data_IF_827013170716
#
_entry.id   IF_827013170716
#
_cell.length_a   1.000
_cell.length_b   1.000
_cell.length_c   1.000
_cell.angle_alpha   90.00
_cell.angle_beta   90.00
_cell.angle_gamma   90.00
#
_symmetry.space_group_name_H-M   'P 1'
#
loop_
_entity.id
_entity.type
_entity.pdbx_description
1 polymer ?
#
# COMPACT_ATOMS: atom_id res chain seq x y z
N UNK A 1 -33.13 -13.65 -47.17
CA UNK A 1 -32.82 -14.74 -45.70
C UNK A 1 -31.49 -13.18 -45.08
N UNK A 2 -32.45 -12.96 -43.87
CA UNK A 2 -32.05 -12.25 -42.77
C UNK A 2 -31.82 -12.97 -41.54
N UNK A 3 -30.73 -12.87 -41.38
CA UNK A 3 -30.22 -14.02 -40.31
C UNK A 3 -30.32 -12.78 -38.87
N UNK A 4 -30.87 -13.23 -37.78
CA UNK A 4 -31.70 -12.22 -36.68
C UNK A 4 -29.94 -12.43 -36.20
N UNK A 5 -29.55 -11.21 -35.98
CA UNK A 5 -28.56 -10.86 -34.65
C UNK A 5 -28.89 -11.89 -33.44
N UNK A 6 -28.19 -12.47 -33.07
CA UNK A 6 -28.50 -13.33 -31.89
C UNK A 6 -27.82 -12.57 -30.77
N UNK A 7 -29.02 -12.14 -29.95
CA UNK A 7 -28.84 -11.57 -28.79
C UNK A 7 -27.73 -11.96 -27.90
N UNK A 8 -26.18 -11.92 -27.73
CA UNK A 8 -25.53 -12.79 -27.00
C UNK A 8 -25.78 -12.85 -25.49
N UNK A 9 -26.70 -13.89 -24.79
CA UNK A 9 -27.10 -13.74 -23.69
C UNK A 9 -25.63 -14.02 -22.64
N UNK A 10 -25.30 -13.00 -21.86
CA UNK A 10 -23.88 -13.48 -21.67
C UNK A 10 -23.54 -14.48 -20.31
N UNK A 11 -22.84 -15.19 -21.19
CA UNK A 11 -22.77 -16.69 -20.51
C UNK A 11 -21.44 -16.29 -19.50
N UNK A 12 -21.37 -16.06 -18.34
CA UNK A 12 -20.38 -15.99 -17.29
C UNK A 12 -20.30 -17.23 -16.90
N UNK A 13 -19.21 -17.87 -16.51
CA UNK A 13 -18.77 -19.27 -16.41
C UNK A 13 -18.75 -19.02 -15.00
N UNK A 14 -19.73 -20.53 -14.60
CA UNK A 14 -19.40 -20.59 -12.99
C UNK A 14 -18.06 -22.13 -12.88
N UNK A 15 -17.68 -21.57 -11.76
CA UNK A 15 -15.90 -21.71 -10.88
C UNK A 15 -15.88 -23.36 -10.79
N UNK A 16 -16.78 -24.31 -11.50
CA UNK A 16 -17.13 -25.74 -11.31
C UNK A 16 -15.20 -26.22 -11.49
N UNK A 17 -14.54 -26.00 -12.28
CA UNK A 17 -12.90 -26.39 -12.02
C UNK A 17 -12.26 -25.98 -11.08
N UNK A 18 -12.42 -24.73 -10.38
CA UNK A 18 -11.94 -24.67 -9.13
C UNK A 18 -12.48 -25.08 -8.13
N UNK A 19 -14.03 -25.54 -8.01
CA UNK A 19 -14.02 -26.29 -6.52
C UNK A 19 -13.57 -27.53 -6.95
N UNK A 20 -13.98 -28.00 -7.85
CA UNK A 20 -13.20 -29.47 -8.20
C UNK A 20 -11.37 -29.69 -7.69
N UNK A 21 -11.29 -28.81 -8.09
CA UNK A 21 -9.60 -29.06 -7.85
C UNK A 21 -9.81 -28.35 -6.16
N UNK A 22 -10.14 -27.62 -5.69
CA UNK A 22 -10.28 -27.55 -4.39
C UNK A 22 -10.63 -28.83 -3.57
N UNK A 23 -11.97 -29.45 -4.01
CA UNK A 23 -12.11 -30.60 -3.52
C UNK A 23 -11.34 -31.16 -3.53
N UNK A 24 -10.64 -32.20 -5.05
CA UNK A 24 -9.42 -32.92 -5.05
C UNK A 24 -8.35 -32.86 -4.10
N UNK A 25 -7.52 -31.39 -3.97
CA UNK A 25 -6.70 -31.17 -3.08
C UNK A 25 -7.09 -31.38 -1.36
N UNK A 26 -8.56 -30.30 -0.67
CA UNK A 26 -8.60 -31.37 0.50
C UNK A 26 -8.94 -33.10 0.47
N UNK A 27 -9.09 -33.82 -0.69
CA UNK A 27 -9.37 -35.32 -0.19
C UNK A 27 -7.87 -35.61 -0.22
N UNK A 28 -6.92 -35.89 -1.43
CA UNK A 28 -5.68 -35.78 -0.94
C UNK A 28 -4.58 -35.45 0.11
N UNK A 29 -5.00 -34.11 0.79
CA UNK A 29 -5.02 -33.64 2.02
C UNK A 29 -5.37 -34.65 2.83
N UNK A 30 -6.49 -34.98 3.29
CA UNK A 30 -7.57 -35.97 4.26
C UNK A 30 -7.15 -37.00 4.12
N UNK A 31 -6.40 -37.50 3.23
CA UNK A 31 -6.15 -38.87 2.98
C UNK A 31 -4.92 -39.06 3.06
N UNK A 32 -3.77 -38.06 3.21
CA UNK A 32 -2.53 -37.87 3.55
C UNK A 32 -2.76 -37.69 5.60
N UNK A 33 -3.42 -37.22 5.73
CA UNK A 33 -3.79 -37.00 7.01
C UNK A 33 -4.05 -38.24 7.60
N UNK A 34 -5.20 -39.11 7.29
CA UNK A 34 -4.93 -40.16 7.65
C UNK A 34 -3.87 -41.03 7.88
N UNK A 35 -3.26 -40.95 6.58
CA UNK A 35 -1.94 -42.24 6.64
C UNK A 35 -0.74 -41.33 8.08
N UNK A 36 -0.80 -40.07 7.97
CA UNK A 36 -0.27 -39.66 8.86
C UNK A 36 -0.43 -39.51 10.42
N UNK A 37 -1.76 -39.88 10.55
CA UNK A 37 -2.20 -39.65 11.71
C UNK A 37 -1.68 -40.30 12.84
N UNK A 38 -1.43 -41.65 12.97
CA UNK A 38 -0.62 -42.76 14.24
C UNK A 38 0.96 -41.87 14.17
N UNK A 39 1.56 -41.23 13.39
CA UNK A 39 2.24 -40.65 13.72
C UNK A 39 2.27 -39.60 14.02
N UNK A 40 1.38 -38.24 14.04
CA UNK A 40 1.11 -37.23 14.73
C UNK A 40 0.19 -37.28 15.76
N UNK A 41 -0.40 -38.23 16.08
CA UNK A 41 -0.96 -38.36 17.43
C UNK A 41 -0.56 -38.01 18.48
N UNK A 42 0.35 -38.59 18.74
CA UNK A 42 1.19 -38.10 20.26
C UNK A 42 1.35 -36.51 20.33
N UNK A 43 1.72 -35.81 19.38
CA UNK A 43 1.50 -34.49 19.33
C UNK A 43 0.76 -33.36 19.63
N UNK A 44 -0.46 -34.42 19.00
CA UNK A 44 -1.48 -33.52 19.37
C UNK A 44 -2.19 -33.96 20.69
N UNK A 45 -1.66 -35.23 21.51
CA UNK A 45 -2.12 -35.25 22.87
C UNK A 45 -1.23 -34.29 23.59
N UNK A 46 0.37 -34.01 23.15
CA UNK A 46 0.99 -33.07 24.12
C UNK A 46 0.59 -32.16 24.45
N UNK A 47 -0.06 -31.32 23.53
CA UNK A 47 -0.59 -29.83 23.33
C UNK A 47 -1.86 -30.11 23.14
N UNK A 48 -3.02 -30.32 23.50
CA UNK A 48 -4.36 -30.43 22.83
C UNK A 48 -5.16 -28.64 22.77
N UNK A 49 -3.92 -27.72 23.79
CA UNK A 49 -4.77 -26.58 23.37
C UNK A 49 -4.45 -25.59 22.02
N UNK A 50 -3.06 -25.85 21.93
CA UNK A 50 -2.83 -24.81 20.76
C UNK A 50 -2.58 -26.04 19.60
N UNK A 51 -2.51 -27.04 19.38
CA UNK A 51 -2.92 -27.76 18.45
C UNK A 51 -4.26 -27.72 17.92
N UNK A 52 -5.06 -27.79 19.19
CA UNK A 52 -6.54 -27.44 18.77
C UNK A 52 -7.06 -26.19 17.98
N UNK A 53 -5.76 -25.32 18.65
CA UNK A 53 -6.37 -24.09 18.02
C UNK A 53 -5.73 -24.05 16.35
N UNK A 54 -5.03 -24.35 16.27
CA UNK A 54 -3.89 -24.42 15.03
C UNK A 54 -5.27 -25.60 13.54
N UNK A 55 -5.87 -26.17 14.32
CA UNK A 55 -6.89 -27.02 13.55
C UNK A 55 -8.24 -26.55 13.32
N UNK A 56 -8.67 -25.60 14.49
CA UNK A 56 -9.57 -24.37 14.20
C UNK A 56 -9.78 -23.80 13.01
N UNK A 57 -8.16 -22.60 13.58
CA UNK A 57 -8.58 -21.68 12.48
C UNK A 57 -7.68 -22.34 11.01
N UNK A 58 -7.37 -24.00 10.99
CA UNK A 58 -7.48 -24.57 9.75
C UNK A 58 -8.68 -24.15 9.01
N UNK A 59 -9.55 -25.15 10.03
CA UNK A 59 -10.99 -25.15 9.30
C UNK A 59 -11.72 -23.73 9.32
N UNK A 60 -11.41 -22.69 9.67
CA UNK A 60 -12.31 -21.46 9.33
C UNK A 60 -11.49 -21.02 8.01
N UNK A 61 -10.03 -21.52 7.96
CA UNK A 61 -9.42 -21.06 6.34
C UNK A 61 -10.02 -21.70 5.08
N UNK A 62 -10.28 -23.30 5.80
CA UNK A 62 -11.05 -23.71 4.60
C UNK A 62 -12.51 -23.39 4.55
N UNK A 63 -13.07 -23.12 5.03
CA UNK A 63 -14.92 -22.70 5.11
C UNK A 63 -14.70 -21.50 4.41
N UNK A 64 -13.68 -20.49 5.13
CA UNK A 64 -13.45 -19.05 4.03
C UNK A 64 -13.21 -19.27 2.61
N UNK A 65 -12.21 -19.99 2.16
CA UNK A 65 -11.68 -20.54 0.71
C UNK A 65 -13.55 -20.59 0.10
N UNK A 66 -14.37 -21.51 0.48
CA UNK A 66 -15.74 -22.25 -0.31
C UNK A 66 -16.58 -21.26 0.02
N UNK A 67 -16.38 -20.41 1.10
CA UNK A 67 -17.58 -19.12 1.44
C UNK A 67 -16.96 -18.27 0.13
N UNK A 68 -16.08 -17.88 -0.15
CA UNK A 68 -15.40 -17.27 -1.43
C UNK A 68 -16.33 -17.53 -2.79
N UNK A 69 -15.68 -18.91 -2.96
CA UNK A 69 -16.48 -19.49 -4.35
C UNK A 69 -17.64 -19.51 -3.99
N UNK A 70 -18.53 -19.75 -3.34
CA UNK A 70 -20.25 -20.00 -3.17
C UNK A 70 -20.54 -18.25 -3.42
N UNK A 71 -20.20 -17.16 -2.71
CA UNK A 71 -20.06 -16.04 -3.16
C UNK A 71 -19.98 -15.11 -3.93
N UNK A 72 -19.13 -16.21 -5.27
CA UNK A 72 -18.95 -16.14 -6.70
C UNK A 72 -19.56 -16.24 -7.49
N UNK A 73 -20.02 -18.11 -7.19
CA UNK A 73 -21.29 -18.11 -7.53
C UNK A 73 -22.89 -17.67 -7.61
N UNK A 74 -23.16 -16.84 -6.76
CA UNK A 74 -24.34 -16.17 -6.01
C UNK A 74 -24.29 -15.01 -7.36
N UNK A 75 -22.82 -14.47 -7.44
CA UNK A 75 -22.44 -13.15 -8.25
C UNK A 75 -23.21 -13.37 -9.59
N UNK A 76 -22.45 -14.88 -9.90
CA UNK A 76 -23.20 -15.11 -11.59
C UNK A 76 -23.91 -15.17 -11.31
N UNK A 77 -24.70 -16.02 -10.68
CA UNK A 77 -26.06 -16.48 -11.01
C UNK A 77 -27.15 -15.37 -10.87
N UNK A 78 -26.80 -14.18 -10.34
CA UNK A 78 -27.13 -12.82 -10.20
C UNK A 78 -27.22 -12.35 -11.08
N UNK A 79 -26.54 -12.09 -12.10
CA UNK A 79 -26.10 -11.27 -12.93
C UNK A 79 -26.90 -11.84 -14.59
N UNK A 80 -26.73 -13.24 -14.20
CA UNK A 80 -27.44 -14.24 -15.29
C UNK A 80 -28.92 -13.87 -15.31
N UNK A 81 -29.19 -13.93 -14.04
CA UNK A 81 -30.80 -13.46 -13.75
C UNK A 81 -31.23 -12.16 -14.13
N UNK A 82 -30.27 -11.58 -14.27
CA UNK A 82 -30.37 -9.84 -14.30
C UNK A 82 -30.56 -9.78 -15.91
N UNK A 83 -29.93 -10.31 -16.34
CA UNK A 83 -29.51 -10.67 -18.26
C UNK A 83 -30.83 -10.66 -18.74
N UNK A 84 -31.24 -11.88 -17.72
CA UNK A 84 -32.63 -12.70 -18.71
C UNK A 84 -33.77 -11.63 -19.05
N UNK A 85 -34.33 -12.16 -20.21
CA UNK A 85 -35.64 -11.66 -20.75
C UNK A 85 -36.64 -11.24 -19.92
N UNK A 86 -36.84 -12.33 -18.15
CA UNK A 86 -37.62 -12.34 -17.30
C UNK A 86 -36.66 -12.31 -15.92
N UNK A 87 -36.37 -11.16 -15.28
CA UNK A 87 -35.74 -10.93 -13.93
C UNK A 87 -36.76 -11.31 -12.82
N UNK A 88 -36.14 -12.16 -12.08
CA UNK A 88 -37.07 -12.36 -10.63
C UNK A 88 -36.90 -11.39 -9.94
N UNK A 89 -37.67 -10.72 -9.27
CA UNK A 89 -37.60 -9.20 -8.59
C UNK A 89 -36.92 -9.98 -6.99
N UNK A 90 -37.79 -11.04 -6.69
CA UNK A 90 -37.05 -11.26 -5.46
C UNK A 90 -35.66 -11.41 -5.25
N UNK A 91 -34.57 -11.63 -6.40
CA UNK A 91 -33.25 -12.35 -6.23
C UNK A 91 -32.46 -11.08 -5.71
N UNK A 92 -32.13 -11.57 -4.21
CA UNK A 92 -31.08 -10.65 -3.74
C UNK A 92 -29.58 -10.59 -4.18
N UNK A 93 -29.35 -9.35 -4.38
CA UNK A 93 -27.99 -8.58 -4.74
C UNK A 93 -26.46 -9.31 -3.51
N UNK A 94 -26.07 -10.07 -4.41
CA UNK A 94 -24.77 -10.45 -3.51
C UNK A 94 -23.83 -8.75 -3.25
N UNK A 95 -23.07 -9.66 -2.03
CA UNK A 95 -22.10 -8.21 -1.32
C UNK A 95 -21.33 -7.68 -1.91
N UNK A 96 -20.81 -8.43 -3.11
CA UNK A 96 -19.57 -8.24 -4.11
C UNK A 96 -20.08 -7.16 -5.53
N UNK A 97 -21.40 -7.88 -5.37
CA UNK A 97 -22.13 -6.89 -6.44
C UNK A 97 -23.63 -5.88 -5.94
N UNK A 98 -23.43 -5.15 -5.05
CA UNK A 98 -23.97 -4.25 -4.38
C UNK A 98 -24.19 -2.91 -4.86
N UNK A 99 -22.88 -2.23 -5.10
CA UNK A 99 -22.93 -1.63 -6.04
C UNK A 99 -23.46 -0.86 -7.19
N UNK A 100 -23.42 -2.21 -7.84
CA UNK A 100 -23.59 -2.68 -9.32
C UNK A 100 -25.60 -2.69 -9.41
N UNK A 101 -26.20 -3.60 -8.72
CA UNK A 101 -27.13 -3.63 -7.79
C UNK A 101 -27.85 -2.20 -7.51
N UNK A 102 -27.80 -1.79 -7.05
CA UNK A 102 -27.53 0.40 -6.40
C UNK A 102 -27.79 0.62 -7.96
N UNK A 103 -27.07 1.00 -8.93
CA UNK A 103 -27.17 1.51 -9.81
C UNK A 103 -28.44 1.05 -10.79
N UNK A 104 -27.89 -0.27 -11.21
CA UNK A 104 -29.23 -0.84 -12.26
C UNK A 104 -30.47 -0.44 -11.70
N UNK A 105 -30.65 -0.75 -10.46
CA UNK A 105 -32.18 -0.45 -9.75
C UNK A 105 -32.98 0.75 -10.15
N UNK A 106 -31.96 1.99 -9.69
CA UNK A 106 -32.22 3.39 -10.47
C UNK A 106 -32.62 3.77 -11.30
N UNK A 107 -31.96 3.12 -12.25
CA UNK A 107 -31.73 4.02 -13.80
C UNK A 107 -32.94 2.57 -15.09
N UNK A 108 -33.60 1.70 -14.57
CA UNK A 108 -34.90 1.08 -15.48
C UNK A 108 -34.14 0.56 -16.65
N UNK A 109 -34.82 -0.73 -17.14
CA UNK A 109 -34.19 -0.91 -18.23
C UNK A 109 -33.81 -0.18 -19.93
N UNK A 110 -33.47 1.18 -19.36
CA UNK A 110 -33.02 1.39 -20.44
C UNK A 110 -31.79 1.92 -20.30
N UNK A 111 -31.14 1.47 -20.62
CA UNK A 111 -29.35 0.97 -20.23
C UNK A 111 -28.81 2.31 -21.22
N UNK A 112 -28.13 3.79 -20.55
CA UNK A 112 -27.41 4.77 -20.84
C UNK A 112 -26.44 4.50 -19.49
N UNK A 113 -25.74 3.57 -19.31
CA UNK A 113 -24.20 3.79 -18.26
C UNK A 113 -23.06 4.08 -19.32
N UNK A 114 -22.96 5.41 -19.00
CA UNK A 114 -21.37 6.32 -19.37
C UNK A 114 -20.30 5.44 -18.78
N UNK A 115 -19.71 5.20 -19.45
CA UNK A 115 -18.14 4.74 -19.46
C UNK A 115 -17.40 4.93 -18.13
N UNK A 116 -17.46 5.95 -17.68
CA UNK A 116 -17.38 6.89 -15.98
C UNK A 116 -17.51 5.84 -14.81
N UNK A 117 -18.90 5.30 -15.52
CA UNK A 117 -19.79 5.03 -14.48
C UNK A 117 -19.62 3.10 -14.21
N UNK A 118 -19.11 2.73 -15.55
CA UNK A 118 -18.65 1.30 -15.69
C UNK A 118 -17.03 1.21 -14.87
N UNK A 119 -16.48 1.75 -15.07
CA UNK A 119 -14.99 1.79 -14.20
C UNK A 119 -15.31 2.22 -13.32
N UNK A 120 -16.11 3.19 -12.49
CA UNK A 120 -16.04 3.51 -11.14
C UNK A 120 -16.86 1.93 -10.35
N UNK A 121 -17.75 1.07 -11.09
CA UNK A 121 -18.17 0.15 -10.54
C UNK A 121 -17.08 -0.93 -10.09
N UNK A 122 -16.60 -1.29 -11.59
CA UNK A 122 -15.21 -2.24 -11.67
C UNK A 122 -14.28 -1.89 -10.60
N UNK A 123 -13.94 -1.06 -10.28
CA UNK A 123 -13.21 -0.43 -9.33
C UNK A 123 -13.52 -0.94 -7.59
N UNK A 124 -14.98 -0.45 -7.50
CA UNK A 124 -15.65 -1.17 -6.23
C UNK A 124 -15.91 -2.60 -6.35
N UNK A 125 -15.67 -3.03 -7.29
CA UNK A 125 -15.99 -4.61 -7.17
C UNK A 125 -14.70 -5.47 -7.16
N UNK A 126 -13.43 -4.64 -8.02
CA UNK A 126 -12.37 -5.10 -7.47
C UNK A 126 -11.64 -4.75 -5.77
N UNK A 127 -12.25 -3.42 -5.66
CA UNK A 127 -11.93 -3.82 -3.93
C UNK A 127 -12.53 -4.53 -2.71
N UNK A 128 -13.94 -4.84 -3.64
CA UNK A 128 -14.36 -6.01 -2.99
C UNK A 128 -13.86 -7.10 -2.72
N UNK A 129 -13.74 -7.69 -3.22
CA UNK A 129 -12.32 -8.88 -4.16
C UNK A 129 -11.34 -8.98 -3.34
N UNK A 130 -10.90 -7.90 -3.29
CA UNK A 130 -9.41 -8.05 -2.81
C UNK A 130 -9.90 -7.75 -1.11
N UNK A 131 -10.71 -7.30 -0.20
CA UNK A 131 -11.14 -7.38 0.94
C UNK A 131 -11.49 -8.64 1.11
N UNK A 132 -11.98 -9.46 0.06
CA UNK A 132 -12.90 -10.79 0.73
C UNK A 132 -11.47 -11.73 0.94
N UNK A 133 -10.20 -11.55 0.09
CA UNK A 133 -9.06 -12.05 0.04
C UNK A 133 -8.25 -12.39 1.19
N UNK A 134 -8.29 -10.52 1.72
CA UNK A 134 -7.65 -10.52 2.88
C UNK A 134 -7.55 -11.20 3.68
N UNK A 135 -9.22 -11.73 4.32
CA UNK A 135 -9.27 -12.52 5.38
C UNK A 135 -8.87 -14.03 5.39
N UNK A 136 -8.57 -14.18 4.04
CA UNK A 136 -7.77 -15.45 3.65
C UNK A 136 -6.20 -15.67 4.15
N UNK A 137 -5.93 -14.26 3.31
CA UNK A 137 -4.57 -13.84 3.59
C UNK A 137 -4.39 -14.05 5.26
N UNK A 138 -4.77 -13.38 5.86
CA UNK A 138 -4.54 -13.50 7.12
C UNK A 138 -4.61 -14.91 8.00
N UNK A 139 -5.60 -15.33 7.75
CA UNK A 139 -5.85 -16.84 8.03
C UNK A 139 -4.64 -17.92 7.56
N UNK A 140 -4.12 -17.67 6.51
CA UNK A 140 -2.77 -18.10 6.62
C UNK A 140 -1.48 -17.81 6.87
N UNK A 141 -1.19 -16.46 7.31
CA UNK A 141 -0.16 -15.89 8.04
C UNK A 141 -0.51 -16.30 9.92
N UNK A 142 -1.59 -16.08 10.24
CA UNK A 142 -1.78 -16.59 11.66
C UNK A 142 -1.84 -18.28 11.48
N UNK A 143 -2.06 -18.98 10.43
CA UNK A 143 -1.45 -20.20 10.89
C UNK A 143 0.11 -20.91 11.11
N UNK A 144 0.42 -19.86 10.25
CA UNK A 144 2.35 -19.88 10.28
C UNK A 144 2.65 -19.51 11.24
N UNK A 145 2.21 -18.38 11.96
CA UNK A 145 2.14 -17.50 13.40
C UNK A 145 2.30 -18.40 14.28
N UNK A 146 0.66 -19.67 14.21
CA UNK A 146 0.58 -20.06 15.47
C UNK A 146 1.60 -21.26 15.76
N UNK A 147 1.82 -21.94 14.11
CA UNK A 147 3.03 -23.16 13.93
C UNK A 147 4.64 -22.59 14.89
N UNK A 148 4.73 -21.47 14.27
CA UNK A 148 5.93 -20.55 14.97
C UNK A 148 5.70 -20.63 16.65
N UNK A 149 4.69 -20.36 17.16
CA UNK A 149 4.34 -20.44 19.04
C UNK A 149 4.45 -21.51 19.05
N UNK A 150 4.36 -22.57 18.47
CA UNK A 150 4.25 -24.23 18.61
C UNK A 150 5.84 -24.51 19.17
N UNK A 151 7.01 -23.60 18.53
CA UNK A 151 8.50 -23.87 18.58
C UNK A 151 8.74 -23.62 19.91
N UNK A 152 8.17 -22.06 20.28
CA UNK A 152 8.51 -21.26 21.18
C UNK A 152 7.77 -21.88 22.33
N UNK A 153 6.86 -22.78 22.32
CA UNK A 153 6.38 -23.41 23.69
C UNK A 153 7.00 -24.91 23.38
N UNK A 154 7.60 -25.07 23.01
CA UNK A 154 8.38 -26.24 23.01
C UNK A 154 9.40 -25.67 23.35
N UNK A 155 10.44 -25.09 23.30
CA UNK A 155 11.62 -24.13 23.69
C UNK A 155 11.11 -23.87 25.25
N UNK A 156 10.26 -23.34 25.69
CA UNK A 156 9.98 -22.71 26.45
C UNK A 156 9.58 -24.01 27.50
N UNK A 157 9.37 -25.09 27.10
CA UNK A 157 9.36 -26.50 28.22
C UNK A 157 10.82 -26.88 28.25
N UNK A 158 11.47 -27.35 26.94
CA UNK A 158 13.05 -27.96 26.61
C UNK A 158 13.95 -27.23 27.74
N UNK A 159 13.75 -26.16 27.94
CA UNK A 159 15.07 -25.15 28.88
C UNK A 159 15.28 -25.50 29.92
N UNK A 160 14.31 -25.00 30.30
CA UNK A 160 13.93 -25.63 32.18
C UNK A 160 14.29 -27.01 32.39
N UNK A 161 14.06 -28.22 31.79
CA UNK A 161 14.00 -29.53 31.60
C UNK A 161 15.67 -29.52 31.49
N UNK A 162 16.75 -29.26 30.69
CA UNK A 162 17.76 -29.16 30.84
C UNK A 162 17.94 -28.75 31.74
N UNK A 163 17.73 -27.93 32.44
CA UNK A 163 18.35 -27.21 33.49
C UNK A 163 18.12 -27.94 34.75
N UNK A 164 17.04 -28.70 34.53
CA UNK A 164 16.97 -29.62 35.98
C UNK A 164 17.52 -30.93 35.18
N UNK A 165 17.98 -31.49 34.61
CA UNK A 165 18.78 -32.67 34.34
C UNK A 165 20.24 -32.04 34.79
N UNK A 166 20.93 -30.93 34.73
CA UNK A 166 22.06 -30.04 34.84
C UNK A 166 22.06 -30.46 36.32
N UNK A 167 21.26 -29.61 36.84
CA UNK A 167 21.47 -29.91 38.32
C UNK A 167 21.24 -31.10 39.32
N UNK A 168 20.70 -32.29 38.56
CA UNK A 168 20.56 -33.92 38.64
C UNK A 168 21.49 -34.20 38.71
N UNK A 169 22.20 -33.96 37.63
CA UNK A 169 23.95 -34.53 37.51
C UNK A 169 24.89 -34.09 39.05
N UNK A 170 24.59 -33.17 39.64
CA UNK A 170 25.32 -32.98 41.17
C UNK A 170 25.41 -34.25 41.78
N UNK A 171 26.07 -35.04 41.72
CA UNK A 171 26.51 -36.57 42.56
C UNK A 171 25.46 -35.41 44.28
N UNK A 172 25.18 -36.34 45.10
CA UNK A 172 24.70 -36.53 46.26
C UNK A 172 25.80 -37.53 47.22
N UNK A 173 25.82 -37.44 48.55
CA UNK A 173 26.63 -38.18 49.11
C UNK A 173 25.80 -39.72 49.51
N UNK A 174 26.48 -40.29 49.06
CA UNK A 174 25.55 -42.10 48.93
C UNK A 174 25.23 -42.47 47.25
N UNK A 175 25.12 -41.47 46.31
CA UNK A 175 24.48 -42.14 44.66
C UNK A 175 25.61 -42.80 43.92
N UNK A 176 24.44 -44.03 43.60
CA UNK A 176 25.62 -44.60 43.12
C UNK A 176 25.85 -44.09 41.15
N UNK A 177 26.91 -44.70 40.87
CA UNK A 177 27.37 -44.06 39.14
C UNK A 177 26.20 -44.59 38.26
N UNK A 178 25.37 -45.61 38.25
CA UNK A 178 23.99 -46.05 37.91
C UNK A 178 23.12 -45.00 37.75
N UNK A 179 22.96 -44.43 39.38
CA UNK A 179 21.67 -43.38 39.54
C UNK A 179 21.83 -42.23 38.68
N UNK A 180 23.04 -41.88 39.17
CA UNK A 180 23.78 -40.79 38.05
C UNK A 180 23.14 -40.47 36.63
N UNK A 181 23.70 -42.18 35.70
CA UNK A 181 23.53 -42.57 34.36
C UNK A 181 22.00 -42.54 33.95
N UNK A 182 21.15 -42.87 35.18
CA UNK A 182 19.73 -42.75 35.03
C UNK A 182 18.89 -41.78 34.65
N UNK A 183 18.84 -40.61 35.62
CA UNK A 183 18.63 -39.52 35.87
C UNK A 183 19.53 -38.69 34.41
N UNK A 184 20.20 -38.88 33.83
CA UNK A 184 20.80 -38.33 32.89
C UNK A 184 19.86 -38.96 31.66
N UNK A 185 20.15 -40.15 30.96
CA UNK A 185 19.15 -40.58 29.98
C UNK A 185 17.45 -40.44 30.59
N UNK A 186 16.77 -39.75 31.33
CA UNK A 186 15.82 -39.57 31.85
C UNK A 186 15.65 -38.17 31.16
N UNK A 187 16.18 -36.92 31.60
CA UNK A 187 16.53 -36.04 31.21
C UNK A 187 16.58 -35.64 29.78
N UNK A 188 17.68 -36.52 29.24
CA UNK A 188 17.83 -36.21 27.89
C UNK A 188 16.73 -36.75 27.12
N UNK A 189 15.58 -37.94 27.09
CA UNK A 189 14.65 -38.51 26.71
C UNK A 189 12.99 -37.20 26.98
N UNK A 190 13.22 -36.51 28.26
CA UNK A 190 12.25 -35.49 28.16
C UNK A 190 12.57 -34.49 27.11
N UNK A 191 13.83 -34.16 26.85
CA UNK A 191 14.36 -32.75 25.98
C UNK A 191 13.87 -33.44 24.51
N UNK A 192 14.28 -34.54 24.52
CA UNK A 192 13.99 -34.89 22.85
C UNK A 192 12.21 -34.94 22.71
N UNK A 193 11.66 -35.35 23.90
CA UNK A 193 10.34 -35.31 23.63
C UNK A 193 9.66 -34.20 23.53
N UNK A 194 9.98 -33.37 24.44
CA UNK A 194 9.63 -31.59 24.31
C UNK A 194 9.59 -30.91 22.71
N UNK A 195 11.16 -31.10 22.12
CA UNK A 195 11.26 -30.75 21.08
C UNK A 195 10.64 -31.62 20.02
N UNK A 196 10.24 -32.91 19.90
CA UNK A 196 9.86 -33.49 18.83
C UNK A 196 8.07 -32.64 19.02
N UNK A 197 7.31 -32.37 19.88
CA UNK A 197 5.99 -31.83 20.03
C UNK A 197 6.00 -30.26 19.71
N UNK A 198 7.15 -29.17 19.75
CA UNK A 198 7.48 -28.25 19.29
C UNK A 198 7.41 -28.61 17.56
N UNK A 199 8.41 -29.26 17.08
CA UNK A 199 8.36 -29.08 16.03
C UNK A 199 7.39 -29.89 15.14
N UNK A 200 6.41 -31.07 15.94
CA UNK A 200 5.00 -31.27 15.23
C UNK A 200 4.11 -30.18 14.76
N UNK A 201 3.73 -29.56 16.34
CA UNK A 201 3.10 -28.14 16.07
C UNK A 201 3.53 -26.87 14.86
N UNK A 202 4.82 -26.91 14.97
CA UNK A 202 5.22 -26.33 13.92
C UNK A 202 4.96 -26.59 12.26
N UNK A 203 4.99 -28.09 11.93
CA UNK A 203 4.61 -28.59 10.70
C UNK A 203 3.13 -28.28 10.29
N UNK A 204 2.36 -28.78 11.31
CA UNK A 204 0.65 -28.99 11.66
C UNK A 204 0.33 -27.59 10.92
N UNK A 205 1.33 -26.39 11.46
CA UNK A 205 0.59 -24.93 11.35
C UNK A 205 1.41 -24.33 9.89
N UNK A 206 2.41 -24.95 9.23
CA UNK A 206 3.17 -24.75 8.18
C UNK A 206 2.14 -25.52 7.22
N UNK A 207 2.26 -27.09 7.43
CA UNK A 207 1.19 -27.89 6.49
C UNK A 207 -0.21 -26.81 6.03
N UNK A 208 -1.08 -26.35 7.42
CA UNK A 208 -1.99 -26.29 7.53
C UNK A 208 -2.33 -24.70 6.34
N UNK A 209 -1.10 -24.01 6.35
CA UNK A 209 -1.31 -22.77 5.79
C UNK A 209 -0.66 -23.00 4.08
N UNK A 210 -0.08 -24.26 4.13
CA UNK A 210 0.22 -24.40 2.78
C UNK A 210 -0.88 -25.04 2.38
N UNK A 211 -2.00 -25.75 2.51
CA UNK A 211 -3.46 -26.30 2.03
C UNK A 211 -4.50 -25.26 1.65
N UNK A 212 -4.12 -24.37 3.36
CA UNK A 212 -5.74 -23.34 2.89
C UNK A 212 -4.93 -21.82 2.04
N UNK A 213 -3.40 -21.74 1.77
CA UNK A 213 -2.67 -20.97 0.95
C UNK A 213 -2.87 -21.51 -0.75
N UNK A 214 -3.12 -22.63 -0.92
CA UNK A 214 -3.42 -23.86 -2.09
C UNK A 214 -5.13 -23.82 -2.59
N UNK A 215 -5.95 -23.34 -1.77
CA UNK A 215 -7.26 -23.28 -1.82
C UNK A 215 -7.22 -21.89 -2.35
N UNK A 216 -6.97 -20.96 -1.40
CA UNK A 216 -7.20 -18.98 -1.33
C UNK A 216 -6.37 -18.94 -3.32
N UNK A 217 -5.42 -19.89 -3.61
CA UNK A 217 -4.92 -19.45 -4.97
C UNK A 217 -6.13 -20.00 -5.46
N UNK A 218 -7.01 -20.80 -5.63
CA UNK A 218 -7.79 -21.51 -6.96
C UNK A 218 -9.07 -20.58 -7.04
N UNK A 219 -9.34 -20.16 -5.51
CA UNK A 219 -10.49 -19.19 -5.19
C UNK A 219 -9.98 -18.11 -5.73
N UNK A 220 -9.14 -17.33 -5.81
CA UNK A 220 -8.71 -16.02 -6.71
C UNK A 220 -8.69 -16.53 -8.15
N UNK A 221 -7.89 -17.35 -8.46
CA UNK A 221 -8.03 -17.80 -9.97
C UNK A 221 -9.96 -17.52 -10.42
N UNK A 222 -10.61 -17.88 -9.42
CA UNK A 222 -12.43 -17.69 -10.09
C UNK A 222 -12.20 -16.19 -10.26
N UNK A 223 -12.10 -15.49 -8.97
CA UNK A 223 -12.88 -14.28 -8.78
C UNK A 223 -11.98 -13.27 -10.13
N UNK A 224 -10.88 -13.65 -10.28
CA UNK A 224 -10.08 -12.99 -11.34
C UNK A 224 -10.77 -13.09 -12.66
N UNK A 225 -11.00 -14.22 -12.68
CA UNK A 225 -11.85 -14.65 -14.25
C UNK A 225 -12.97 -13.90 -14.04
N UNK A 226 -14.00 -14.13 -12.63
CA UNK A 226 -15.39 -13.10 -13.01
C UNK A 226 -15.27 -11.56 -13.09
N UNK A 227 -13.87 -10.96 -12.67
CA UNK A 227 -13.90 -9.49 -12.95
C UNK A 227 -13.78 -8.92 -14.27
N UNK A 228 -13.04 -10.01 -15.12
CA UNK A 228 -12.40 -9.88 -16.63
C UNK A 228 -14.13 -9.89 -17.32
N UNK A 229 -14.61 -11.31 -17.31
CA UNK A 229 -16.31 -11.67 -17.46
C UNK A 229 -16.81 -10.28 -17.42
N UNK A 230 -16.76 -9.50 -16.17
CA UNK A 230 -17.87 -8.58 -15.92
C UNK A 230 -17.49 -7.03 -16.41
N UNK A 231 -15.91 -7.21 -16.88
CA UNK A 231 -15.23 -6.13 -17.60
C UNK A 231 -15.53 -6.30 -18.67
N UNK A 232 -15.65 -7.47 -19.57
CA UNK A 232 -16.12 -7.33 -20.93
C UNK A 232 -17.57 -7.21 -21.02
N UNK A 233 -18.24 -8.29 -20.06
CA UNK A 233 -20.08 -7.74 -20.06
C UNK A 233 -20.47 -6.43 -20.32
N UNK A 234 -19.80 -5.16 -18.98
CA UNK A 234 -20.20 -3.60 -19.02
C UNK A 234 -19.52 -3.11 -20.02
N UNK A 235 -18.40 -3.30 -20.94
CA UNK A 235 -17.70 -3.04 -21.92
C UNK A 235 -19.02 -2.99 -23.70
N UNK A 236 -19.56 -4.56 -23.31
CA UNK A 236 -20.09 -4.74 -24.31
C UNK A 236 -21.47 -3.68 -24.45
N UNK A 237 -22.33 -3.78 -24.03
CA UNK A 237 -23.07 -2.63 -22.67
C UNK A 237 -23.21 -1.56 -23.46
N UNK A 238 -21.57 -0.73 -23.03
CA UNK A 238 -21.62 0.36 -23.22
C UNK A 238 -21.37 0.90 -24.65
N UNK A 239 -20.74 -0.26 -25.52
CA UNK A 239 -20.74 -0.08 -26.89
C UNK A 239 -22.32 -0.32 -27.39
N UNK A 240 -22.85 -1.08 -27.01
CA UNK A 240 -24.30 -1.22 -27.84
C UNK A 240 -25.46 -0.15 -27.26
N UNK A 241 -25.38 0.83 -26.05
CA UNK A 241 -25.91 2.08 -25.79
C UNK A 241 -25.43 3.29 -26.86
N UNK A 242 -24.20 3.19 -27.51
CA UNK A 242 -23.85 4.03 -28.56
C UNK A 242 -24.70 3.96 -29.91
N UNK A 243 -24.84 2.40 -30.54
CA UNK A 243 -24.97 2.17 -31.50
C UNK A 243 -26.43 1.73 -31.80
N UNK A 244 -27.05 1.81 -31.27
CA UNK A 244 -28.34 1.34 -30.84
C UNK A 244 -29.53 2.62 -31.47
N UNK A 245 -28.99 3.79 -31.01
CA UNK A 245 -28.86 4.66 -32.17
C UNK A 245 -29.53 5.06 -33.25
N UNK A 246 -29.14 4.05 -34.18
CA UNK A 246 -28.87 4.67 -35.33
C UNK A 246 -29.96 3.73 -36.28
N UNK A 247 -30.55 2.56 -35.58
CA UNK A 247 -31.16 1.86 -36.61
C UNK A 247 -32.68 2.06 -36.19
N UNK A 248 -33.47 2.88 -35.78
CA UNK A 248 -35.38 2.66 -35.51
C UNK A 248 -35.31 4.22 -36.03
N UNK A 249 -36.15 3.84 -36.74
CA UNK A 249 -36.80 5.79 -37.98
C UNK A 249 -37.22 7.15 -37.12
N UNK A 250 -36.72 7.73 -37.69
CA UNK A 250 -37.43 8.69 -37.14
C UNK A 250 -36.87 9.81 -37.40
N UNK A 251 -36.62 10.86 -38.25
CA UNK A 251 -35.89 12.20 -38.32
C UNK A 251 -35.84 12.99 -36.63
N UNK A 252 -36.92 12.95 -36.36
CA UNK A 252 -37.07 13.74 -35.26
C UNK A 252 -36.40 13.21 -33.70
N UNK A 253 -35.60 11.60 -33.78
CA UNK A 253 -35.23 11.64 -32.55
C UNK A 253 -33.33 11.65 -32.73
N UNK A 254 -32.56 11.95 -34.21
CA UNK A 254 -31.75 12.55 -34.72
C UNK A 254 -31.66 13.81 -34.40
N UNK A 255 -32.81 14.73 -34.13
CA UNK A 255 -32.90 16.23 -33.46
C UNK A 255 -32.58 15.79 -32.02
N UNK A 256 -33.23 15.74 -31.73
CA UNK A 256 -33.18 15.24 -30.23
C UNK A 256 -31.85 14.69 -29.60
N UNK A 257 -31.36 13.41 -30.10
CA UNK A 257 -30.11 13.07 -29.76
C UNK A 257 -28.66 13.88 -30.37
N UNK A 258 -29.08 14.65 -31.07
CA UNK A 258 -27.72 16.24 -30.91
C UNK A 258 -28.36 17.29 -30.32
N UNK A 259 -29.69 17.53 -29.86
CA UNK A 259 -29.48 18.48 -28.96
C UNK A 259 -29.24 18.31 -27.62
N UNK A 260 -29.29 16.83 -27.02
CA UNK A 260 -29.07 15.64 -25.71
C UNK A 260 -27.45 16.10 -25.97
N UNK A 261 -26.64 15.59 -26.94
CA UNK A 261 -24.96 15.63 -27.03
C UNK A 261 -24.34 17.10 -27.27
N UNK A 262 -25.63 18.09 -27.88
CA UNK A 262 -25.01 19.13 -27.50
C UNK A 262 -25.00 20.17 -26.24
N UNK A 263 -25.81 19.59 -25.19
CA UNK A 263 -26.30 19.92 -23.74
C UNK A 263 -25.20 19.50 -22.89
N UNK A 264 -24.88 18.08 -23.10
CA UNK A 264 -23.55 17.34 -22.62
C UNK A 264 -22.47 17.99 -22.82
N UNK A 265 -22.10 19.03 -23.91
CA UNK A 265 -21.24 19.35 -24.91
C UNK A 265 -20.79 20.68 -24.05
N UNK A 266 -22.35 21.45 -23.82
CA UNK A 266 -22.09 22.67 -23.32
C UNK A 266 -22.08 22.79 -21.57
N UNK A 267 -22.55 21.84 -21.21
CA UNK A 267 -22.04 21.21 -20.27
C UNK A 267 -20.56 20.57 -19.58
N UNK A 268 -20.35 20.10 -20.27
CA UNK A 268 -18.38 19.79 -20.36
C UNK A 268 -17.70 21.03 -20.52
N UNK A 269 -18.16 22.10 -21.55
CA UNK A 269 -17.57 23.32 -21.46
C UNK A 269 -17.83 24.56 -20.37
N UNK A 270 -19.05 24.13 -19.68
CA UNK A 270 -19.31 24.70 -18.60
C UNK A 270 -17.86 24.14 -17.19
N UNK A 271 -17.93 23.00 -17.22
CA UNK A 271 -16.73 22.77 -16.05
C UNK A 271 -15.68 22.89 -16.45
N UNK A 272 -15.15 22.54 -17.67
CA UNK A 272 -13.78 23.11 -18.27
C UNK A 272 -13.51 24.81 -17.68
N UNK A 273 -14.49 25.64 -18.52
CA UNK A 273 -14.70 27.08 -17.71
C UNK A 273 -14.71 27.08 -15.68
N UNK A 274 -15.57 26.61 -15.40
CA UNK A 274 -15.47 26.62 -14.24
C UNK A 274 -13.79 25.92 -13.50
N UNK A 275 -13.31 24.84 -13.83
CA UNK A 275 -12.37 24.26 -13.59
C UNK A 275 -11.08 25.06 -13.84
N UNK A 276 -10.83 25.93 -15.58
CA UNK A 276 -10.23 27.48 -15.80
C UNK A 276 -10.10 28.11 -15.07
N UNK A 277 -11.29 28.74 -14.08
CA UNK A 277 -11.00 29.71 -13.52
C UNK A 277 -10.89 29.60 -12.18
N UNK A 278 -10.93 28.52 -11.57
CA UNK A 278 -10.44 27.62 -10.21
C UNK A 278 -8.81 27.59 -10.40
N UNK A 279 -8.69 27.55 -11.74
CA UNK A 279 -6.76 27.13 -12.17
C UNK A 279 -6.18 28.30 -11.95
N UNK A 280 -6.87 29.54 -12.50
CA UNK A 280 -6.54 30.65 -12.72
C UNK A 280 -6.19 31.63 -11.55
N UNK A 281 -7.48 31.15 -10.43
CA UNK A 281 -7.54 32.27 -9.14
C UNK A 281 -6.47 31.04 -8.20
N UNK A 282 -6.11 30.16 -8.26
CA UNK A 282 -5.17 29.40 -7.60
C UNK A 282 -3.64 29.46 -8.24
N UNK A 283 -3.23 29.61 -9.12
CA UNK A 283 -2.04 30.72 -9.80
C UNK A 283 -2.17 31.74 -8.98
N UNK A 284 -3.14 33.04 -9.17
CA UNK A 284 -3.05 34.27 -9.02
C UNK A 284 -2.64 34.15 -6.96
N UNK A 285 -2.84 33.36 -6.44
CA UNK A 285 -2.68 33.02 -5.05
C UNK A 285 -1.27 32.61 -5.03
N UNK A 286 -0.99 31.82 -5.53
CA UNK A 286 0.85 31.31 -5.73
C UNK A 286 1.69 32.58 -5.95
N UNK A 287 0.88 33.21 -7.24
CA UNK A 287 1.75 34.54 -7.48
C UNK A 287 1.74 35.65 -6.55
N UNK A 288 0.66 35.78 -5.78
CA UNK A 288 0.43 36.66 -4.40
C UNK A 288 1.55 36.03 -3.37
N UNK A 289 2.03 34.86 -3.32
CA UNK A 289 2.88 34.57 -2.09
C UNK A 289 3.82 34.30 -2.35
N UNK A 290 4.20 34.17 -3.81
CA UNK A 290 5.58 34.89 -4.70
C UNK A 290 5.60 36.49 -4.22
N UNK A 291 5.30 36.86 -4.78
CA UNK A 291 5.71 38.85 -4.76
C UNK A 291 5.59 38.72 -2.95
N UNK A 292 5.08 38.42 -1.44
CA UNK A 292 5.16 38.65 -0.39
C UNK A 292 6.54 37.68 0.02
N UNK A 293 6.86 36.91 -0.82
CA UNK A 293 8.55 36.19 -0.26
C UNK A 293 9.44 36.97 -1.31
N UNK A 294 9.45 37.36 -2.69
CA UNK A 294 9.91 38.26 -2.84
C UNK A 294 10.30 39.93 -1.81
N UNK A 295 9.17 40.47 -1.66
CA UNK A 295 9.42 41.54 -0.68
C UNK A 295 10.25 41.36 0.66
N UNK A 296 9.61 40.20 1.43
CA UNK A 296 10.30 40.38 2.35
C UNK A 296 11.70 39.97 2.33
N UNK A 297 12.00 39.18 1.21
CA UNK A 297 13.48 39.09 1.17
C UNK A 297 14.12 40.16 0.70
N UNK A 298 13.85 41.27 0.12
CA UNK A 298 14.28 42.60 0.28
C UNK A 298 14.38 43.09 0.96
N UNK A 299 13.27 43.11 1.68
CA UNK A 299 13.01 44.13 3.79
C UNK A 299 14.05 43.71 4.17
N UNK A 300 14.70 42.10 4.02
CA UNK A 300 15.64 41.76 5.12
C UNK A 300 17.07 41.81 4.36
N UNK A 301 17.20 41.82 2.90
CA UNK A 301 18.32 42.44 2.49
C UNK A 301 18.92 43.76 2.83
N UNK A 302 17.09 44.85 2.99
CA UNK A 302 17.82 46.39 3.64
C UNK A 302 17.84 46.55 4.48
N UNK A 303 17.19 45.42 5.52
CA UNK A 303 17.15 45.57 7.21
C UNK A 303 18.24 44.79 8.08
N UNK A 304 19.66 44.18 6.40
CA UNK A 304 20.70 43.63 7.26
C UNK A 304 21.97 44.06 6.94
N UNK A 305 21.97 45.73 7.23
CA UNK A 305 23.91 45.81 7.05
C UNK A 305 24.14 45.86 8.66
N UNK A 306 24.43 44.78 8.98
CA UNK A 306 25.51 44.48 10.30
C UNK A 306 26.91 44.79 9.55
N UNK A 307 26.97 44.82 8.70
CA UNK A 307 28.68 45.02 8.15
C UNK A 307 28.79 46.46 8.16
N UNK A 308 27.47 47.07 7.54
CA UNK A 308 28.23 48.50 8.08
C UNK A 308 27.92 49.51 9.24
N UNK A 309 26.89 48.86 10.14
CA UNK A 309 26.93 49.27 11.11
C UNK A 309 28.16 48.86 12.05
N UNK A 310 28.85 47.80 11.99
CA UNK A 310 30.16 47.37 12.60
C UNK A 310 30.95 47.87 11.84
N UNK A 311 31.41 48.51 10.22
CA UNK A 311 32.33 48.95 10.00
C UNK A 311 32.47 50.76 10.40
N UNK A 312 31.09 51.56 10.17
CA UNK A 312 31.19 52.52 11.61
C UNK A 312 31.53 52.28 12.41
N UNK A 313 31.02 51.67 13.25
CA UNK A 313 31.69 51.19 14.49
C UNK A 313 33.43 50.88 14.72
N UNK A 314 33.84 50.58 14.11
CA UNK A 314 35.38 50.03 14.04
C UNK A 314 35.81 51.82 13.21
N UNK A 315 35.47 52.15 12.35
CA UNK A 315 35.56 53.55 12.10
C UNK A 315 35.93 54.89 12.74
N UNK A 316 34.91 54.83 13.74
CA UNK A 316 34.81 55.77 14.91
C UNK A 316 35.82 55.04 16.28
N UNK A 317 36.13 53.79 16.09
CA UNK A 317 37.12 53.71 17.36
C UNK A 317 38.81 53.84 16.39
N UNK A 318 38.69 53.69 15.45
CA UNK A 318 39.83 53.86 14.47
C UNK A 318 40.04 55.70 14.86
N UNK A 319 39.36 56.63 14.77
CA UNK A 319 39.29 57.80 14.76
C UNK A 319 39.56 58.35 16.24
N UNK A 320 39.24 57.73 17.46
CA UNK A 320 39.72 57.96 18.77
C UNK A 320 40.93 57.18 18.64
N UNK A 321 41.43 56.43 18.27
CA UNK A 321 42.96 55.73 18.67
C UNK A 321 43.79 56.74 17.75
N UNK A 322 43.78 57.37 16.45
CA UNK A 322 44.38 58.45 15.56
C UNK A 322 44.34 59.21 16.79
N UNK A 323 43.23 60.15 17.08
CA UNK A 323 43.33 61.08 18.26
C UNK A 323 44.28 61.26 19.39
N UNK A 324 44.23 59.88 20.32
CA UNK A 324 44.82 59.69 21.13
C UNK A 324 46.59 59.40 20.82
N UNK A 325 47.04 59.22 19.67
CA UNK A 325 48.45 59.06 19.00
C UNK A 325 49.07 60.44 19.06
N UNK A 326 48.32 60.95 18.15
CA UNK A 326 48.47 62.28 17.35
C UNK A 326 48.59 63.19 19.20
N UNK A 327 47.89 63.03 19.83
CA UNK A 327 48.00 64.02 21.10
C UNK A 327 49.41 63.30 22.16
N UNK A 328 49.76 62.34 22.14
CA UNK A 328 50.42 61.64 22.82
C UNK A 328 52.58 61.95 21.97
N UNK A 329 52.69 62.73 21.01
CA UNK A 329 54.05 63.27 20.63
C UNK A 329 54.97 62.29 20.16
N UNK A 330 55.22 62.16 19.59
CA UNK A 330 56.58 61.38 18.35
C UNK A 330 57.82 61.18 19.23
N UNK A 331 58.02 60.56 20.31
CA UNK A 331 58.89 60.09 20.97
C UNK A 331 59.59 59.28 22.14
N UNK A 332 58.96 58.30 21.46
CA UNK A 332 59.63 56.27 22.44
C UNK A 332 59.07 55.20 21.42
N UNK A 333 59.90 54.60 20.22
CA UNK A 333 59.97 53.76 19.56
C UNK A 333 59.04 52.43 19.55
N UNK A 334 58.21 51.92 19.01
CA UNK A 334 57.13 51.37 19.25
C UNK A 334 57.55 50.27 20.38
N UNK A 335 56.78 50.25 21.18
CA UNK A 335 56.84 49.72 22.50
C UNK A 335 56.10 48.29 22.35
N UNK A 336 56.65 47.73 23.17
CA UNK A 336 56.19 45.70 22.73
C UNK A 336 54.87 45.86 22.77
N UNK A 337 54.10 46.39 23.50
CA UNK A 337 52.53 46.76 24.07
C UNK A 337 51.97 47.35 22.81
N UNK A 338 52.57 47.75 21.93
CA UNK A 338 51.91 48.65 20.44
C UNK A 338 51.79 47.51 19.72
N UNK A 339 53.16 46.39 19.40
CA UNK A 339 52.81 44.95 18.75
C UNK A 339 52.03 44.66 19.21
N UNK A 340 51.58 44.10 20.42
CA UNK A 340 50.69 43.43 20.80
C UNK A 340 49.34 43.60 20.75
N UNK A 341 49.09 45.08 20.54
CA UNK A 341 47.81 45.66 20.25
C UNK A 341 48.20 45.37 18.30
N UNK A 342 48.40 45.82 17.95
CA UNK A 342 48.80 45.64 16.48
C UNK A 342 48.44 43.96 16.41
N UNK A 343 49.11 43.12 16.98
CA UNK A 343 49.01 41.74 16.78
C UNK A 343 47.00 41.21 16.97
N UNK A 344 46.78 41.80 17.99
CA UNK A 344 45.48 41.70 18.86
C UNK A 344 44.58 42.42 18.11
N UNK A 345 44.48 43.69 17.33
CA UNK A 345 43.95 44.25 15.52
C UNK A 345 43.73 43.03 14.67
N UNK A 346 45.09 42.48 14.45
CA UNK A 346 45.12 41.70 13.51
C UNK A 346 44.21 40.42 13.35
N UNK A 347 44.31 40.02 14.65
CA UNK A 347 43.31 38.72 15.00
C UNK A 347 42.00 38.88 14.97
N UNK A 348 41.69 40.30 15.78
CA UNK A 348 40.15 40.61 15.65
C UNK A 348 39.51 40.82 14.00
N UNK A 349 40.27 41.50 13.17
CA UNK A 349 40.11 41.50 11.89
C UNK A 349 40.44 40.14 10.70
N UNK A 350 40.89 39.60 11.60
CA UNK A 350 40.58 37.96 11.11
C UNK A 350 39.28 38.07 11.23
N UNK A 351 39.16 37.59 12.81
CA UNK A 351 37.77 37.17 13.63
C UNK A 351 36.21 38.27 13.04
N UNK A 352 36.29 38.83 12.63
CA UNK A 352 35.76 39.79 11.75
C UNK A 352 35.22 39.39 10.48
N UNK A 353 36.45 39.43 9.76
CA UNK A 353 36.09 38.69 8.73
C UNK A 353 35.59 36.92 8.24
N UNK A 354 36.09 36.47 9.20
CA UNK A 354 35.21 34.84 9.50
C UNK A 354 33.55 35.18 9.57
N UNK A 355 33.28 36.13 10.65
CA UNK A 355 31.75 36.01 11.11
C UNK A 355 30.95 37.04 10.01
N UNK A 356 31.76 37.53 8.99
CA UNK A 356 31.21 38.11 7.81
C UNK A 356 31.22 37.47 6.97
N UNK A 357 32.15 36.30 6.66
CA UNK A 357 32.06 35.27 5.83
C UNK A 357 31.19 33.96 6.13
N UNK A 358 31.05 33.91 7.67
CA UNK A 358 30.10 33.12 8.18
C UNK A 358 28.09 33.53 7.67
N UNK A 359 28.59 35.04 8.44
CA UNK A 359 26.47 35.68 8.26
C UNK A 359 26.74 35.34 6.00
N UNK A 360 27.14 35.82 5.49
CA UNK A 360 27.30 35.65 4.01
C UNK A 360 26.67 34.23 3.80
N UNK A 361 27.56 33.14 4.47
CA UNK A 361 27.18 31.96 4.07
C UNK A 361 25.43 31.45 4.22
N UNK A 362 25.48 31.97 5.91
CA UNK A 362 24.53 32.08 6.47
C UNK A 362 23.27 32.73 5.76
N UNK A 363 23.31 34.05 5.29
CA UNK A 363 22.02 34.44 4.84
C UNK A 363 21.99 33.69 3.14
N UNK A 364 23.59 33.30 2.41
CA UNK A 364 23.26 32.84 1.14
C UNK A 364 22.77 31.19 1.48
N UNK A 365 22.39 30.38 2.53
CA UNK A 365 22.35 28.99 2.65
C UNK A 365 20.35 29.24 3.05
N UNK A 366 20.02 30.65 3.78
CA UNK A 366 18.57 31.02 3.89
C UNK A 366 17.80 30.78 2.40
N UNK A 367 18.81 31.96 1.39
CA UNK A 367 17.93 32.31 0.38
C UNK A 367 18.17 31.06 -0.71
N UNK A 368 19.17 30.16 -0.30
CA UNK A 368 19.29 28.88 -1.12
C UNK A 368 17.97 28.01 -0.41
N UNK A 369 17.56 28.14 0.36
CA UNK A 369 16.55 27.06 1.47
C UNK A 369 14.90 28.02 0.79
N UNK A 370 14.98 29.21 0.88
CA UNK A 370 13.72 30.10 0.23
C UNK A 370 13.48 29.57 -1.17
N UNK A 371 14.30 29.69 -1.98
CA UNK A 371 14.40 29.56 -3.37
C UNK A 371 13.80 27.72 -3.58
N UNK A 372 14.13 26.96 -2.99
CA UNK A 372 14.08 25.46 -2.69
C UNK A 372 12.67 25.08 -2.35
N UNK A 373 11.90 25.96 -1.58
CA UNK A 373 10.73 26.24 -1.34
C UNK A 373 10.04 26.52 -2.48
N UNK A 374 10.28 27.88 -2.94
CA UNK A 374 9.68 28.69 -3.97
C UNK A 374 9.50 27.36 -5.09
N UNK A 375 11.20 26.70 -5.71
CA UNK A 375 10.70 25.78 -6.76
C UNK A 375 10.01 24.25 -6.49
N UNK A 376 9.43 23.92 -4.76
CA UNK A 376 8.71 23.03 -4.62
C UNK A 376 7.52 23.63 -4.69
N UNK A 377 7.15 24.46 -4.25
CA UNK A 377 5.67 25.22 -4.32
C UNK A 377 4.93 25.53 -5.70
N UNK A 378 5.93 25.78 -6.60
CA UNK A 378 5.99 25.82 -8.48
C UNK A 378 6.10 24.52 -8.62
N UNK A 379 7.01 23.31 -8.33
CA UNK A 379 7.03 22.01 -9.14
C UNK A 379 5.88 20.83 -8.56
N UNK A 380 5.47 21.46 -7.43
CA UNK A 380 4.22 20.46 -6.90
C UNK A 380 3.07 19.59 -8.15
N UNK A 381 3.10 18.93 -8.64
CA UNK A 381 2.31 18.76 -9.98
C UNK A 381 0.97 18.97 -9.36
N UNK A 382 0.12 19.07 -10.14
CA UNK A 382 -1.48 18.68 -10.23
C UNK A 382 -1.39 17.57 -9.81
N UNK A 383 -2.00 16.41 -8.61
CA UNK A 383 -2.48 15.31 -8.86
C UNK A 383 -3.29 14.74 -9.83
N UNK A 384 -3.17 15.32 -11.13
CA UNK A 384 -3.72 14.58 -11.88
C UNK A 384 -3.59 12.86 -11.53
N UNK A 385 -4.41 12.49 -11.30
CA UNK A 385 -4.94 10.85 -11.00
C UNK A 385 -4.81 10.58 -12.70
N UNK A 386 -3.63 10.32 -13.54
CA UNK A 386 -3.90 9.87 -14.68
C UNK A 386 -4.01 8.34 -14.68
N UNK A 387 -4.69 7.72 -15.18
CA UNK A 387 -4.53 6.15 -15.36
C UNK A 387 -3.29 5.69 -16.65
N UNK A 388 -2.54 4.63 -15.47
CA UNK A 388 -1.34 4.03 -16.34
C UNK A 388 -1.69 3.40 -17.97
N UNK A 389 -1.21 3.87 -18.94
CA UNK A 389 -1.34 2.80 -20.27
C UNK A 389 0.08 2.25 -20.04
N UNK A 390 -0.87 0.78 -19.78
CA UNK A 390 0.17 -0.31 -20.16
C UNK A 390 1.14 -0.20 -22.05
N UNK A 391 2.35 -0.68 -22.50
CA UNK A 391 2.64 -0.95 -23.52
C UNK A 391 2.28 -1.90 -24.59
N UNK A 392 2.27 -2.01 -25.71
CA UNK A 392 2.06 -3.00 -26.20
C UNK A 392 3.21 -3.86 -26.43
N UNK A 393 3.57 -5.14 -26.40
CA UNK A 393 5.03 -5.64 -26.29
C UNK A 393 4.69 -6.18 -28.23
N UNK A 394 5.77 -6.43 -28.81
CA UNK A 394 6.24 -6.61 -30.12
C UNK A 394 5.71 -7.80 -30.26
N UNK A 395 5.27 -8.01 -31.72
CA UNK A 395 5.27 -9.11 -31.98
C UNK A 395 6.00 -9.62 -33.81
N UNK A 396 7.10 -10.37 -33.95
CA UNK A 396 7.74 -10.44 -35.24
C UNK A 396 7.25 -11.28 -36.07
N UNK A 397 7.14 -10.73 -37.41
CA UNK A 397 7.07 -11.75 -38.50
C UNK A 397 6.60 -10.61 -39.56
N UNK A 398 7.67 -10.89 -40.53
CA UNK A 398 7.42 -10.36 -41.93
C UNK A 398 8.74 -10.31 -42.47
N UNK A 399 9.57 -10.98 -43.14
CA UNK A 399 10.49 -10.90 -43.83
C UNK A 399 10.16 -11.01 -45.31
N UNK A 400 11.23 -10.35 -46.03
CA UNK A 400 11.24 -10.04 -47.35
C UNK A 400 11.58 -11.46 -48.00
N UNK A 401 10.77 -12.53 -49.29
CA UNK A 401 11.37 -12.41 -50.42
C UNK A 401 10.30 -12.57 -51.47
#
# INVERSE_FOLDING_TARGET
>A
MSQPEREQRPQFSQPVRQITLMLVVLILTGFGATLALPSVFPIFAANPYLNGVIIFVFLIGVLACFYQVVQLMGSVRWIENFASDSPDPDTVAPQLLAPLASLLRTRGARMQVSATSTRSILDSVATRIDEAREITRYIVNMLIFLGLLGTFYGLATTVPAVVDTIRSLAPAEGDGGVDVFTRLMTGLEAQLGGMGVAFGSSLLGLAGSLVVGLLELFAGHGQNRFYQELEDWLSSITRVGFSSGEEAGGEQHVMAGVVDHMAEQMEQLQQLFARSDGSRAQVDEKMGKLADAVDRMTTRMEGTDPASAALERVAAGQERLIATLEAQGSGEGIDAESRMRLRSIDVQMLRILEEISAGRQETMAELRHDISLLAKALSSPRRNTEPRRQRPNDQPGGGTR
#
